data_IF_528070089335
#
_entry.id   IF_528070089335
#
_cell.length_a   1.000
_cell.length_b   1.000
_cell.length_c   1.000
_cell.angle_alpha   90.00
_cell.angle_beta   90.00
_cell.angle_gamma   90.00
#
_symmetry.space_group_name_H-M   'P 1'
#
loop_
_entity.id
_entity.type
_entity.pdbx_description
1 polymer ?
#
# COMPACT_ATOMS: atom_id res chain seq x y z
N UNK A 1 5.86 -9.88 3.97
CA UNK A 1 5.92 -8.51 4.64
C UNK A 1 6.15 -7.67 2.78
N UNK A 2 5.18 -6.86 2.88
CA UNK A 2 5.04 -5.73 2.08
C UNK A 2 4.89 -4.18 2.72
N UNK A 3 4.86 -3.57 2.35
CA UNK A 3 6.19 -2.10 1.92
C UNK A 3 4.72 -0.77 2.04
N UNK A 4 4.93 0.32 2.63
CA UNK A 4 4.30 1.33 2.68
C UNK A 4 4.97 2.19 2.81
N UNK A 5 4.92 3.40 1.28
CA UNK A 5 6.22 4.15 1.35
C UNK A 5 5.39 5.81 1.72
N UNK A 6 6.16 6.41 2.34
CA UNK A 6 5.28 7.37 2.66
C UNK A 6 6.16 8.98 2.97
N UNK A 7 5.62 9.80 2.93
CA UNK A 7 6.59 11.25 3.51
C UNK A 7 7.38 11.36 4.80
N UNK A 8 8.22 11.95 4.76
CA UNK A 8 8.68 12.11 6.47
C UNK A 8 7.14 12.76 7.73
N UNK A 9 6.78 13.67 6.60
CA UNK A 9 5.44 14.59 7.27
C UNK A 9 4.63 13.50 7.93
N UNK A 10 4.56 12.03 7.62
CA UNK A 10 3.37 11.13 7.65
C UNK A 10 3.78 10.21 8.95
N UNK A 11 5.26 9.67 9.18
CA UNK A 11 5.63 9.14 9.74
C UNK A 11 5.52 9.23 11.05
N UNK A 12 5.15 10.12 11.89
CA UNK A 12 4.30 10.46 13.47
C UNK A 12 3.13 9.81 13.62
N UNK A 13 2.22 10.26 12.89
CA UNK A 13 1.09 9.58 12.50
C UNK A 13 0.93 8.38 12.42
N UNK A 14 1.60 7.64 11.70
CA UNK A 14 1.68 6.31 11.02
C UNK A 14 2.00 5.51 12.45
N UNK A 15 3.09 5.87 13.17
CA UNK A 15 3.64 5.52 14.43
C UNK A 15 2.86 5.05 15.57
N UNK A 16 2.05 6.71 15.28
CA UNK A 16 0.95 6.57 16.23
C UNK A 16 -0.48 6.06 16.35
N UNK A 17 -1.08 6.28 15.57
CA UNK A 17 -2.18 5.57 14.94
C UNK A 17 -2.07 4.70 13.48
N UNK A 18 -1.03 4.11 13.65
CA UNK A 18 -1.60 2.78 12.31
C UNK A 18 -1.16 3.84 10.79
N UNK A 19 -1.36 2.56 9.85
CA UNK A 19 -1.87 3.38 8.29
C UNK A 19 -3.14 3.61 8.15
N UNK A 20 -3.55 4.45 7.33
CA UNK A 20 -5.06 4.81 7.68
C UNK A 20 -5.44 4.23 6.09
N UNK A 21 -6.69 3.76 6.12
CA UNK A 21 -7.07 3.40 4.17
C UNK A 21 -7.39 4.53 3.54
N UNK A 22 -6.89 4.91 2.24
CA UNK A 22 -6.99 6.25 1.39
C UNK A 22 -8.49 5.57 0.90
N UNK A 23 -9.42 6.84 0.69
CA UNK A 23 -10.83 6.94 0.20
C UNK A 23 -10.86 6.03 -1.03
N UNK A 24 -9.67 6.83 -2.02
CA UNK A 24 -9.58 6.32 -3.22
C UNK A 24 -8.49 5.25 -3.87
N UNK A 25 -8.45 4.91 -5.60
CA UNK A 25 -7.57 4.29 -5.65
C UNK A 25 -7.57 3.31 -6.95
N UNK A 26 -6.72 2.46 -7.29
CA UNK A 26 -7.07 1.43 -8.61
C UNK A 26 -8.03 0.82 -8.23
N UNK A 27 -7.42 0.06 -6.71
CA UNK A 27 -8.13 -1.23 -6.49
C UNK A 27 -9.42 -0.24 -4.95
N UNK A 28 -9.95 0.68 -5.13
CA UNK A 28 -10.58 0.85 -4.68
C UNK A 28 -10.34 1.69 -2.98
N UNK A 29 -11.17 2.04 -2.27
CA UNK A 29 -10.86 2.65 -0.75
C UNK A 29 -9.97 1.14 0.05
N UNK A 30 -8.96 1.44 0.95
CA UNK A 30 -8.60 0.97 1.53
C UNK A 30 -6.91 1.14 1.52
N UNK A 31 -6.01 0.51 2.48
CA UNK A 31 -4.80 0.82 2.88
C UNK A 31 -3.64 -0.28 1.97
N UNK A 32 -3.16 0.39 1.00
CA UNK A 32 -2.02 -0.04 -0.04
C UNK A 32 -0.75 -0.02 0.15
N UNK A 33 -0.54 -1.36 -0.41
CA UNK A 33 1.05 -1.94 0.04
C UNK A 33 1.55 -2.53 -1.12
N UNK A 34 2.95 -2.72 -1.41
CA UNK A 34 3.66 -3.34 -2.49
C UNK A 34 4.63 -3.48 -1.56
N UNK A 35 5.71 -4.24 -3.07
CA UNK A 35 7.25 -4.22 -2.39
C UNK A 35 7.93 -3.23 -2.47
N UNK A 36 9.42 -3.92 -1.53
CA UNK A 36 10.06 -2.69 -0.84
C UNK A 36 10.89 -1.57 -1.70
N UNK A 37 11.57 -2.07 -3.18
CA UNK A 37 11.65 -0.92 -3.91
C UNK A 37 10.73 -0.26 -4.06
N UNK A 38 9.67 -0.38 -5.05
CA UNK A 38 8.40 0.38 -5.36
C UNK A 38 8.00 1.12 -4.38
N UNK A 39 7.48 0.74 -2.91
CA UNK A 39 7.30 1.34 -2.12
C UNK A 39 7.95 3.02 -1.97
N UNK A 40 9.64 2.41 -2.01
CA UNK A 40 10.59 3.51 -2.18
C UNK A 40 10.67 4.29 -3.19
N UNK A 41 10.43 4.17 -4.25
CA UNK A 41 9.92 5.23 -5.21
C UNK A 41 8.61 5.75 -5.04
N UNK A 42 7.86 5.52 -5.00
CA UNK A 42 6.35 6.03 -4.29
C UNK A 42 6.93 6.91 -3.61
N UNK A 43 7.68 6.43 -2.64
CA UNK A 43 7.78 7.48 -1.60
C UNK A 43 8.54 8.79 -2.02
N UNK A 44 9.38 8.74 -2.69
CA UNK A 44 10.64 9.57 -3.06
C UNK A 44 9.61 10.50 -4.55
N UNK A 45 9.20 9.72 -5.15
CA UNK A 45 7.88 10.76 -6.10
C UNK A 45 6.91 11.25 -5.61
N UNK A 46 5.89 10.90 -4.75
CA UNK A 46 5.17 12.05 -3.08
C UNK A 46 6.13 12.73 -2.59
N UNK A 47 7.45 12.62 -2.18
CA UNK A 47 8.08 13.30 -0.60
C UNK A 47 8.83 14.18 -1.78
N UNK A 48 8.86 14.58 -2.93
CA UNK A 48 9.52 15.47 -3.23
C UNK A 48 10.89 16.17 -3.32
N UNK A 49 11.69 15.27 -2.40
CA UNK A 49 12.86 15.51 -1.96
C UNK A 49 13.42 15.41 -0.79
N UNK A 50 12.59 15.46 0.04
CA UNK A 50 13.34 16.12 1.76
C UNK A 50 13.07 14.77 2.65
N UNK A 51 13.55 13.83 2.45
CA UNK A 51 13.62 12.66 3.40
C UNK A 51 12.11 11.91 3.07
N UNK A 52 11.84 10.66 2.54
CA UNK A 52 11.07 9.64 2.81
C UNK A 52 11.07 8.28 3.96
N UNK A 53 9.70 7.75 4.39
CA UNK A 53 9.62 6.19 5.31
C UNK A 53 9.22 5.32 4.39
N UNK A 54 9.94 3.93 4.51
CA UNK A 54 9.39 3.03 4.23
C UNK A 54 8.71 2.26 5.34
N UNK A 55 7.81 1.87 5.34
CA UNK A 55 6.81 1.45 6.55
C UNK A 55 7.06 -0.22 6.17
N UNK A 56 7.42 -1.15 6.81
CA UNK A 56 7.63 -2.44 6.42
C UNK A 56 6.17 -3.43 7.64
N UNK A 57 5.45 -3.82 6.81
CA UNK A 57 4.29 -4.28 7.51
C UNK A 57 4.28 -5.84 7.26
N UNK A 58 4.11 -6.49 8.21
CA UNK A 58 3.19 -7.79 8.10
C UNK A 58 2.19 -7.83 7.73
N UNK A 59 1.39 -8.18 6.86
CA UNK A 59 0.50 -8.18 6.29
C UNK A 59 -0.88 -9.88 6.96
N UNK A 60 -1.63 -9.45 7.47
CA UNK A 60 -2.83 -10.73 7.30
C UNK A 60 -3.78 -10.75 6.29
N UNK A 61 -3.24 -11.83 5.41
CA UNK A 61 -4.11 -11.49 3.96
C UNK A 61 -5.51 -11.45 4.19
N UNK A 62 -5.95 -12.20 5.57
CA UNK A 62 -7.50 -12.72 5.25
C UNK A 62 -7.76 -13.32 3.95
N UNK A 63 -9.34 -13.47 3.64
CA UNK A 63 -9.89 -14.04 2.72
C UNK A 63 -9.62 -12.69 1.47
N UNK A 64 -7.98 -13.20 0.60
CA UNK A 64 -8.06 -12.70 -0.69
C UNK A 64 -8.47 -12.52 -2.08
N UNK A 65 -9.10 -11.45 -2.84
CA UNK A 65 -9.21 -11.90 -3.60
C UNK A 65 -7.97 -11.14 -4.81
N UNK A 66 -8.08 -11.79 -5.89
CA UNK A 66 -6.58 -11.65 -6.98
C UNK A 66 -7.49 -11.70 -8.23
N UNK A 67 -7.40 -10.04 -8.65
CA UNK A 67 -7.44 -9.42 -10.00
C UNK A 67 -6.75 -9.76 -11.02
N UNK A 68 -7.06 -10.87 -12.13
CA UNK A 68 -6.75 -11.38 -13.56
C UNK A 68 -5.84 -10.28 -13.91
N UNK A 69 -4.52 -10.37 -14.16
CA UNK A 69 -3.54 -9.47 -14.97
C UNK A 69 -3.35 -7.91 -14.29
N UNK A 70 -3.67 -7.22 -15.00
CA UNK A 70 -3.70 -5.57 -14.66
C UNK A 70 -4.92 -5.15 -14.69
N UNK A 71 -6.21 -5.97 -14.15
CA UNK A 71 -7.60 -5.61 -13.98
C UNK A 71 -7.39 -4.10 -12.68
N UNK A 72 -8.13 -3.58 -12.42
CA UNK A 72 -8.94 -2.73 -11.56
C UNK A 72 -10.04 -2.88 -10.92
N UNK A 73 -9.92 -2.39 -9.91
CA UNK A 73 -11.66 -2.52 -8.67
C UNK A 73 -11.79 -1.31 -8.54
N UNK A 74 -11.72 0.33 -8.60
CA UNK A 74 -11.79 1.28 -8.44
C UNK A 74 -12.71 1.92 -7.40
N UNK A 75 -13.97 0.81 -8.10
CA UNK A 75 -15.04 1.25 -6.69
C UNK A 75 -15.08 0.10 -5.25
N UNK A 76 -14.05 -0.95 -5.21
CA UNK A 76 -14.03 -1.62 -4.63
C UNK A 76 -14.85 -2.38 -4.25
N UNK A 77 -15.45 -3.29 -5.41
CA UNK A 77 -16.33 -4.42 -4.64
C UNK A 77 -16.30 -5.27 -4.33
N UNK A 78 -14.39 -5.70 -4.69
CA UNK A 78 -13.81 -7.09 -3.82
C UNK A 78 -14.49 -6.99 -1.76
N UNK A 79 -14.23 -5.55 -1.58
CA UNK A 79 -14.68 -5.40 0.04
C UNK A 79 -16.14 -5.42 0.07
N UNK A 80 -17.02 -5.27 -0.81
CA UNK A 80 -18.62 -5.52 -0.53
C UNK A 80 -18.85 -6.96 -0.80
N UNK A 81 -17.71 -7.46 -1.49
CA UNK A 81 -17.98 -9.14 -1.56
C UNK A 81 -17.60 -9.94 -0.34
N UNK A 82 -17.17 -9.24 0.71
CA UNK A 82 -16.89 -9.48 1.79
C UNK A 82 -15.05 -10.17 2.19
N UNK A 83 -14.16 -10.35 0.76
CA UNK A 83 -12.74 -10.27 0.70
C UNK A 83 -12.21 -9.34 2.10
N UNK A 84 -10.95 -9.87 2.42
CA UNK A 84 -10.11 -8.31 3.22
C UNK A 84 -9.38 -8.21 2.61
N UNK A 85 -8.87 -8.44 1.99
CA UNK A 85 -7.34 -7.90 0.99
C UNK A 85 -7.86 -8.28 -0.84
N UNK A 86 -7.71 -7.03 -1.39
CA UNK A 86 -7.82 -7.18 -3.30
C UNK A 86 -6.03 -6.98 -3.58
N UNK A 87 -5.84 -7.85 -4.33
CA UNK A 87 -4.26 -7.94 -5.12
C UNK A 87 -4.40 -7.98 -6.65
N UNK A 88 -3.77 -7.04 -7.64
CA UNK A 88 -3.72 -7.20 -9.01
C UNK A 88 -2.13 -6.74 -8.85
N UNK A 89 -2.11 -6.61 -10.46
CA UNK A 89 -0.56 -6.06 -10.53
C UNK A 89 -0.82 -4.44 -11.22
N UNK A 90 -0.22 -3.98 -11.05
CA UNK A 90 0.03 -2.61 -11.39
C UNK A 90 0.51 -2.34 -12.85
N UNK A 91 0.05 -1.58 -14.03
CA UNK A 91 1.11 -1.40 -14.88
C UNK A 91 2.15 -0.97 -14.38
N UNK A 92 2.80 -0.38 -15.33
CA UNK A 92 4.69 0.10 -15.63
C UNK A 92 3.80 1.98 -15.07
N UNK A 93 4.09 2.76 -14.14
CA UNK A 93 3.64 3.96 -13.62
C UNK A 93 4.82 4.38 -12.87
N UNK A 94 5.32 4.47 -11.54
CA UNK A 94 6.63 5.05 -11.07
C UNK A 94 7.64 4.30 -11.34
N UNK A 95 7.89 2.75 -11.38
CA UNK A 95 8.58 1.88 -11.78
C UNK A 95 8.62 1.73 -13.22
N UNK A 96 9.61 1.53 -14.39
CA UNK A 96 9.23 0.95 -15.69
C UNK A 96 9.06 -0.56 -16.13
N UNK A 97 8.59 -1.09 -15.14
CA UNK A 97 8.00 -2.17 -14.88
C UNK A 97 6.80 -2.37 -14.21
N UNK A 98 6.03 -3.37 -14.66
CA UNK A 98 4.58 -3.80 -14.00
C UNK A 98 4.88 -4.54 -12.31
N UNK A 99 4.26 -4.29 -11.58
CA UNK A 99 4.03 -4.85 -10.21
C UNK A 99 3.25 -5.05 -9.07
N UNK A 100 3.56 -5.60 -7.88
CA UNK A 100 2.40 -6.50 -7.34
C UNK A 100 1.88 -5.02 -6.54
N UNK A 101 0.48 -5.12 -6.37
CA UNK A 101 0.06 -3.77 -5.03
C UNK A 101 -0.94 -4.77 -4.03
N UNK A 102 -1.21 -4.31 -3.18
CA UNK A 102 -2.20 -5.06 -1.94
C UNK A 102 -2.73 -3.93 -1.61
N UNK A 103 -4.34 -3.93 -1.85
CA UNK A 103 -4.99 -2.85 -0.94
C UNK A 103 -5.96 -3.76 0.02
N UNK A 104 -6.19 -3.46 1.81
CA UNK A 104 -6.55 -4.05 2.41
C UNK A 104 -7.68 -3.37 2.88
N UNK A 105 -8.49 -3.73 3.52
CA UNK A 105 -9.83 -2.93 3.70
C UNK A 105 -9.06 -2.76 5.43
N UNK A 106 -9.06 -3.39 6.00
CA UNK A 106 -9.08 -3.00 7.45
C UNK A 106 -7.58 -2.86 7.93
N UNK A 107 -7.22 -1.96 8.83
CA UNK A 107 -5.90 -1.58 9.55
C UNK A 107 -5.50 -2.43 10.54
N UNK A 108 -6.77 -3.35 11.07
CA UNK A 108 -6.17 -4.16 12.17
C UNK A 108 -5.77 -5.60 11.57
N UNK A 109 -5.55 -5.79 10.62
CA UNK A 109 -4.08 -7.06 9.66
C UNK A 109 -3.20 -6.68 9.47
N UNK A 110 -3.00 -5.12 9.55
CA UNK A 110 -1.57 -4.71 9.41
C UNK A 110 -0.97 -4.66 10.97
N UNK A 111 0.31 -5.23 11.19
CA UNK A 111 0.96 -4.83 12.23
C UNK A 111 2.79 -4.35 11.38
N UNK A 112 2.78 -2.88 11.48
CA UNK A 112 4.04 -2.64 11.42
C UNK A 112 5.50 -3.24 12.09
N UNK A 113 6.14 -3.41 11.33
CA UNK A 113 7.17 -4.08 11.83
C UNK A 113 8.70 -3.29 11.86
N UNK A 114 8.99 -2.04 11.16
CA UNK A 114 9.66 -1.08 10.85
C UNK A 114 9.58 -0.18 10.33
N UNK A 115 10.22 0.79 10.74
CA UNK A 115 9.92 1.96 10.07
C UNK A 115 11.44 2.89 9.83
N UNK A 116 11.70 2.93 8.45
CA UNK A 116 12.67 3.53 8.32
C UNK A 116 12.97 4.99 7.58
N UNK A 117 13.42 5.60 8.23
CA UNK A 117 13.67 6.84 7.48
C UNK A 117 15.16 6.68 5.90
N UNK A 118 14.72 7.00 5.45
CA UNK A 118 15.38 7.42 3.92
C UNK A 118 15.92 8.59 3.33
N UNK A 119 17.21 9.54 3.22
CA UNK A 119 17.48 10.51 2.89
C UNK A 119 17.72 10.13 0.92
#
# INVERSE_FOLDING_TARGET
>A
RVFHGTKCEHADSINIYGLKASTEGRLGPGIYLTVRDVAKQIAKYRGQGNEIYLIEVELDVGQMKVLPGSNDDRLGYWSAQGYDTCQSIHPAWIVNHPFPEWCVRDSSRLRIIGMQQIG
#
